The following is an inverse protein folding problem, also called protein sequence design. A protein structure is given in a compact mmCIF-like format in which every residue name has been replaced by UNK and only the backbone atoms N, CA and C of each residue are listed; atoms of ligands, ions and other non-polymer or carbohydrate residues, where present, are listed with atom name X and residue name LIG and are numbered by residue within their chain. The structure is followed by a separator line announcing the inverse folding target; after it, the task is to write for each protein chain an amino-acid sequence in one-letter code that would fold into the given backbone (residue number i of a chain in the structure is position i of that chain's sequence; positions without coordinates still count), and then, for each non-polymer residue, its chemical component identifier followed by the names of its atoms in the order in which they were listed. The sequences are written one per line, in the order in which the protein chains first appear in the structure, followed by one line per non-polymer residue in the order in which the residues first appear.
data_IF_610789234952
#
_entry.id   IF_610789234952
#
_cell.length_a   1.000
_cell.length_b   1.000
_cell.length_c   1.000
_cell.angle_alpha   90.00
_cell.angle_beta   90.00
_cell.angle_gamma   90.00
#
_symmetry.space_group_name_H-M   'P 1'
#
loop_
_entity.id
_entity.type
_entity.pdbx_description
1 polymer ?
#
# COMPACT_ATOMS: atom_id res chain seq x y z
N UNK A 1 13.76 37.89 4.51
CA UNK A 1 14.33 37.02 4.32
C UNK A 1 13.91 35.81 5.53
N UNK A 2 12.84 35.28 5.40
CA UNK A 2 13.17 34.16 6.79
C UNK A 2 13.84 32.76 6.24
N UNK A 3 14.48 32.39 6.83
CA UNK A 3 15.69 31.44 6.58
C UNK A 3 14.46 29.94 7.45
N UNK A 4 13.97 29.86 6.33
CA UNK A 4 12.98 28.27 6.79
C UNK A 4 14.09 27.12 6.46
N UNK A 5 14.44 26.57 7.91
CA UNK A 5 15.13 25.80 8.18
C UNK A 5 15.88 24.43 7.30
N UNK A 6 16.72 24.79 6.77
CA UNK A 6 17.49 23.45 5.73
C UNK A 6 16.99 22.15 6.61
N UNK A 7 17.68 22.00 7.74
CA UNK A 7 17.31 21.17 8.90
C UNK A 7 15.96 20.41 8.83
N UNK A 8 15.16 20.99 9.17
CA UNK A 8 13.93 20.75 9.22
C UNK A 8 13.28 20.08 8.47
N UNK A 9 13.60 19.98 6.90
CA UNK A 9 13.40 19.42 5.98
C UNK A 9 14.38 18.15 5.62
N UNK A 10 15.36 18.25 6.24
CA UNK A 10 16.48 17.24 5.84
C UNK A 10 16.33 16.53 6.75
N UNK A 11 15.47 16.44 7.91
CA UNK A 11 15.07 15.48 9.16
C UNK A 11 14.02 14.67 8.75
N UNK A 12 13.29 15.58 8.16
CA UNK A 12 12.00 15.25 7.62
C UNK A 12 12.25 13.91 6.70
N UNK A 13 13.13 14.35 5.62
CA UNK A 13 13.72 13.36 4.41
C UNK A 13 14.47 12.16 5.06
N UNK A 14 15.21 12.21 6.17
CA UNK A 14 15.33 11.49 6.89
C UNK A 14 14.80 9.53 7.37
N UNK A 15 13.80 10.74 7.93
CA UNK A 15 12.96 9.79 8.92
C UNK A 15 11.76 8.78 7.75
N UNK A 16 11.38 9.52 7.11
CA UNK A 16 10.39 9.05 6.12
C UNK A 16 11.47 8.08 4.67
N UNK A 17 12.53 8.26 4.51
CA UNK A 17 13.52 7.13 4.09
C UNK A 17 13.91 6.43 5.00
N UNK A 18 13.93 6.23 6.51
CA UNK A 18 14.22 5.43 7.06
C UNK A 18 13.03 4.33 7.39
N UNK A 19 11.88 5.09 7.65
CA UNK A 19 10.68 4.18 7.97
C UNK A 19 10.23 3.71 6.34
N UNK A 20 10.66 4.01 5.05
CA UNK A 20 10.39 2.88 4.25
C UNK A 20 11.14 1.79 4.24
N UNK A 21 12.58 2.19 4.60
CA UNK A 21 13.57 1.23 4.78
C UNK A 21 13.19 -0.17 5.67
N UNK A 22 12.31 0.46 6.74
CA UNK A 22 11.56 -0.68 7.63
C UNK A 22 10.54 -1.59 7.33
N UNK A 23 10.03 -0.56 6.36
CA UNK A 23 8.45 -1.09 6.11
C UNK A 23 9.06 -2.38 5.21
N UNK A 24 9.87 -1.95 4.13
CA UNK A 24 10.10 -2.70 2.98
C UNK A 24 11.13 -4.09 3.50
N UNK A 25 11.73 -3.96 5.01
CA UNK A 25 12.29 -5.10 5.94
C UNK A 25 11.65 -5.68 6.35
N UNK A 26 10.22 -5.25 7.16
CA UNK A 26 9.25 -6.18 7.49
C UNK A 26 8.76 -7.01 6.43
N UNK A 27 8.24 -6.04 5.34
CA UNK A 27 7.73 -6.81 4.16
C UNK A 27 8.42 -8.11 3.61
N UNK A 28 9.39 -7.97 3.40
CA UNK A 28 10.39 -9.35 2.82
C UNK A 28 10.68 -9.98 4.14
N UNK A 29 10.66 -9.93 5.27
CA UNK A 29 10.59 -10.78 6.59
C UNK A 29 9.15 -11.43 6.44
N UNK A 30 8.33 -10.71 6.62
CA UNK A 30 6.81 -11.16 6.77
C UNK A 30 6.46 -12.04 5.19
N UNK A 31 6.90 -12.10 4.27
CA UNK A 31 7.01 -12.60 3.42
C UNK A 31 7.13 -14.02 2.97
N UNK A 32 8.83 -14.41 3.79
CA UNK A 32 10.05 -15.07 3.74
C UNK A 32 8.88 -16.14 5.01
N UNK A 33 8.63 -15.53 6.49
CA UNK A 33 7.64 -16.07 7.56
C UNK A 33 6.92 -17.12 6.72
N UNK A 34 6.24 -16.56 5.99
CA UNK A 34 4.77 -17.37 5.55
C UNK A 34 4.84 -18.15 3.78
N UNK A 35 6.11 -17.63 3.47
CA UNK A 35 6.49 -18.66 2.27
C UNK A 35 5.55 -18.22 0.82
N UNK A 36 5.65 -17.12 1.47
CA UNK A 36 5.59 -15.61 -0.22
C UNK A 36 6.28 -14.80 -0.90
N UNK A 37 6.49 -14.91 -2.14
CA UNK A 37 7.61 -14.08 -2.32
C UNK A 37 7.08 -12.79 -2.88
N UNK A 38 7.81 -12.16 -2.17
CA UNK A 38 7.45 -10.78 -2.06
C UNK A 38 7.35 -9.58 -3.35
N UNK A 39 8.07 -10.39 -4.68
CA UNK A 39 7.65 -9.78 -5.84
C UNK A 39 6.00 -10.01 -6.43
N UNK A 40 5.17 -10.74 -5.57
CA UNK A 40 3.83 -10.78 -5.88
C UNK A 40 3.03 -9.77 -5.07
N UNK A 41 3.60 -8.95 -4.08
CA UNK A 41 3.16 -8.08 -3.32
C UNK A 41 2.82 -6.60 -4.09
N UNK A 42 2.38 -6.11 -4.72
CA UNK A 42 2.53 -5.02 -5.30
C UNK A 42 1.79 -4.08 -4.30
N UNK A 43 2.85 -3.10 -3.31
CA UNK A 43 2.33 -2.23 -2.17
C UNK A 43 1.78 -1.43 -2.54
N UNK A 44 2.17 -0.64 -3.77
CA UNK A 44 1.84 1.02 -4.53
C UNK A 44 0.22 0.90 -4.69
N UNK A 45 0.02 -0.92 -5.91
CA UNK A 45 -1.56 -0.87 -5.93
C UNK A 45 -2.53 -1.12 -4.79
N UNK A 46 -2.03 -1.90 -3.72
CA UNK A 46 -3.14 -1.69 -2.11
C UNK A 46 -2.99 -0.48 -1.59
N UNK A 47 -2.09 0.11 -1.82
CA UNK A 47 -2.37 1.91 -0.97
C UNK A 47 -3.15 2.37 -2.06
N UNK A 48 -3.18 1.91 -3.21
CA UNK A 48 -3.53 3.05 -4.14
C UNK A 48 -5.70 2.80 -3.95
N UNK A 49 -5.68 1.25 -3.94
CA UNK A 49 -6.96 0.62 -3.34
C UNK A 49 -7.49 1.08 -2.44
N UNK A 50 -6.62 1.61 -1.53
CA UNK A 50 -7.04 1.84 0.05
C UNK A 50 -7.02 3.13 0.15
N UNK A 51 -6.51 4.34 -0.36
CA UNK A 51 -6.43 5.49 -0.39
C UNK A 51 -7.93 5.59 -1.07
N UNK A 52 -8.36 4.95 -2.34
CA UNK A 52 -10.11 5.81 -2.75
C UNK A 52 -11.33 5.16 -2.09
N UNK A 53 -10.83 3.77 -1.45
CA UNK A 53 -11.84 3.37 -0.73
C UNK A 53 -12.27 4.03 0.82
N UNK A 54 -11.08 4.35 1.27
CA UNK A 54 -11.04 5.36 2.53
C UNK A 54 -11.67 6.71 1.72
N UNK A 55 -10.97 7.14 0.77
CA UNK A 55 -12.26 8.41 0.56
C UNK A 55 -13.23 8.48 -0.17
N UNK A 56 -14.02 7.18 -0.46
CA UNK A 56 -15.22 7.06 -0.73
C UNK A 56 -16.02 6.96 0.44
N UNK A 57 -15.58 7.24 1.68
CA UNK A 57 -16.38 6.90 3.06
C UNK A 57 -16.67 5.79 3.71
N UNK A 58 -15.69 4.61 2.95
CA UNK A 58 -16.19 3.09 3.46
C UNK A 58 -14.93 2.66 3.91
N UNK A 59 -14.04 3.70 4.68
CA UNK A 59 -12.76 3.42 5.45
C UNK A 59 -12.72 2.08 6.24
N UNK A 60 -13.93 1.55 6.69
CA UNK A 60 -13.85 -0.14 7.30
C UNK A 60 -13.87 -1.69 6.12
N UNK A 61 -14.17 -0.68 5.01
CA UNK A 61 -14.25 -2.07 3.90
C UNK A 61 -12.25 -1.79 3.24
N UNK A 62 -11.61 -0.73 3.44
CA UNK A 62 -10.00 -0.67 3.16
C UNK A 62 -9.72 -2.11 3.54
N UNK A 63 -9.51 -2.68 4.58
CA UNK A 63 -8.81 -4.37 4.37
C UNK A 63 -9.74 -5.36 3.84
N UNK A 64 -11.30 -4.96 3.56
CA UNK A 64 -11.86 -6.14 3.00
C UNK A 64 -11.23 -6.22 1.45
N UNK A 65 -11.28 -4.89 1.31
CA UNK A 65 -11.24 -4.94 -0.55
C UNK A 65 -9.95 -5.12 -0.85
N UNK A 66 -8.49 -5.34 0.42
CA UNK A 66 -7.33 -5.52 -0.04
C UNK A 66 -7.18 -7.21 -0.09
N UNK A 67 -8.37 -7.84 0.84
CA UNK A 67 -8.56 -9.14 0.79
C UNK A 67 -8.88 -9.64 -0.13
N UNK A 68 -9.98 -9.16 -0.64
CA UNK A 68 -10.68 -9.70 -2.04
C UNK A 68 -9.50 -9.40 -3.16
N UNK A 69 -9.20 -8.83 -3.26
CA UNK A 69 -8.18 -8.34 -4.16
C UNK A 69 -7.44 -9.80 -4.34
N UNK A 70 -6.69 -9.65 -3.07
CA UNK A 70 -6.05 -10.86 -2.89
C UNK A 70 -6.67 -12.26 -3.42
N UNK A 71 -7.53 -12.58 -2.97
CA UNK A 71 -8.76 -13.87 -3.35
C UNK A 71 -8.24 -14.13 -4.91
N UNK A 72 -8.58 -12.85 -5.32
CA UNK A 72 -9.13 -12.74 -7.08
C UNK A 72 -7.67 -13.11 -7.39
N UNK A 73 -6.38 -12.59 -7.24
CA UNK A 73 -5.33 -12.99 -7.89
C UNK A 73 -5.06 -14.39 -7.55
N UNK A 74 -5.33 -14.61 -6.36
CA UNK A 74 -5.13 -16.39 -6.23
C UNK A 74 -6.01 -17.17 -7.12
N UNK A 75 -6.67 -16.41 -7.58
CA UNK A 75 -7.46 -17.63 -9.00
C UNK A 75 -7.07 -17.06 -10.05
N UNK A 76 -5.81 -16.70 -10.01
CA UNK A 76 -5.19 -16.29 -11.25
C UNK A 76 -5.68 -14.93 -12.10
N UNK A 77 -6.52 -14.30 -11.75
CA UNK A 77 -7.01 -12.53 -11.60
C UNK A 77 -6.26 -11.84 -12.23
N UNK A 78 -5.83 -10.66 -12.94
CA UNK A 78 -4.78 -9.83 -13.37
C UNK A 78 -5.01 -8.72 -11.93
N UNK A 79 -4.66 -8.27 -11.44
CA UNK A 79 -4.59 -7.86 -9.77
C UNK A 79 -5.27 -5.83 -10.21
N UNK A 80 -4.37 -5.45 -11.47
CA UNK A 80 -4.81 -3.86 -11.47
C UNK A 80 -6.32 -4.05 -12.48
N UNK A 81 -6.70 -4.87 -12.80
CA UNK A 81 -8.54 -5.02 -13.42
C UNK A 81 -8.94 -5.19 -12.38
N UNK A 82 -8.71 -6.13 -11.18
CA UNK A 82 -9.38 -6.49 -10.04
C UNK A 82 -9.23 -5.41 -8.61
N UNK A 83 -8.59 -4.15 -9.30
CA UNK A 83 -8.60 -3.03 -8.35
C UNK A 83 -9.42 -2.33 -8.84
N UNK A 84 -8.92 -1.98 -10.32
CA UNK A 84 -9.98 -1.28 -10.83
C UNK A 84 -11.59 -1.43 -10.85
N UNK A 85 -12.34 -2.76 -10.89
CA UNK A 85 -13.57 -3.54 -10.49
C UNK A 85 -13.92 -2.45 -9.11
N UNK A 86 -13.13 -2.68 -8.32
CA UNK A 86 -13.12 -2.24 -7.02
C UNK A 86 -13.69 -1.10 -6.74
N UNK A 87 -12.87 -0.26 -7.47
CA UNK A 87 -12.72 1.08 -6.68
C UNK A 87 -14.16 2.03 -7.57
N UNK A 88 -14.41 0.84 -9.05
CA UNK A 88 -15.73 1.84 -9.40
C UNK A 88 -17.21 1.14 -8.74
N UNK A 89 -16.82 0.06 -7.63
CA UNK A 89 -18.46 0.22 -6.59
C UNK A 89 -18.64 1.16 -6.27
N UNK A 90 -17.64 1.73 -5.61
CA UNK A 90 -17.74 2.79 -4.20
C UNK A 90 -18.07 4.14 -4.76
N UNK A 91 -18.76 4.38 -5.96
CA UNK A 91 -19.56 5.30 -6.64
C UNK A 91 -21.27 5.65 -5.70
#
# INVERSE_FOLDING_TARGET
MGGYSTLGVAMADRTTRDDLHEWDRWLHAGCAEVGVDPDLVDVELIHDLSREIAHSGMRPMVPVSAFILGLCVARGEDAHEVAGRLQRIGV
#
